data_IF_323125572672
#
_entry.id   IF_323125572672
#
_cell.length_a   1.000
_cell.length_b   1.000
_cell.length_c   1.000
_cell.angle_alpha   90.00
_cell.angle_beta   90.00
_cell.angle_gamma   90.00
#
_symmetry.space_group_name_H-M   'P 1'
#
loop_
_entity.id
_entity.type
_entity.pdbx_description
1 polymer ?
#
# COMPACT_ATOMS: atom_id res chain seq x y z
N UNK A 1 -27.54 -30.91 -5.55
CA UNK A 1 -27.21 -32.09 -3.92
C UNK A 1 -28.19 -31.08 -3.09
N UNK A 2 -29.42 -31.63 -2.47
CA UNK A 2 -29.81 -30.52 -0.99
C UNK A 2 -28.66 -30.61 -0.06
N UNK A 3 -28.08 -29.45 0.28
CA UNK A 3 -27.09 -29.16 1.25
C UNK A 3 -28.62 -28.81 2.42
N UNK A 4 -28.39 -29.86 3.56
CA UNK A 4 -29.10 -30.07 4.46
C UNK A 4 -28.73 -28.71 5.78
N UNK A 5 -29.48 -28.53 6.67
CA UNK A 5 -28.95 -27.45 7.34
C UNK A 5 -27.91 -27.71 8.39
N UNK A 6 -27.79 -28.81 8.84
CA UNK A 6 -27.20 -29.76 9.75
C UNK A 6 -25.35 -29.86 9.10
N UNK A 7 -25.42 -29.86 7.40
CA UNK A 7 -24.30 -30.55 6.77
C UNK A 7 -23.40 -28.66 6.67
N UNK A 8 -24.42 -27.75 6.36
CA UNK A 8 -23.83 -26.45 6.45
C UNK A 8 -23.09 -25.92 7.57
N UNK A 9 -23.97 -26.39 9.25
CA UNK A 9 -23.41 -26.06 10.45
C UNK A 9 -22.48 -26.60 10.84
N UNK A 10 -22.34 -27.46 10.18
CA UNK A 10 -20.54 -28.55 10.49
C UNK A 10 -19.71 -27.93 9.92
N UNK A 11 -20.19 -27.63 8.23
CA UNK A 11 -18.71 -26.92 7.18
C UNK A 11 -18.95 -25.36 7.61
N UNK A 12 -19.46 -24.84 8.33
CA UNK A 12 -19.48 -23.58 8.98
C UNK A 12 -17.96 -23.63 10.24
N UNK A 13 -19.10 -24.64 10.88
CA UNK A 13 -17.62 -24.58 12.53
C UNK A 13 -16.31 -25.29 12.04
N UNK A 14 -16.14 -25.81 11.15
CA UNK A 14 -15.25 -26.68 11.23
C UNK A 14 -14.24 -25.43 10.08
N UNK A 15 -15.56 -24.63 9.49
CA UNK A 15 -14.15 -23.22 8.72
C UNK A 15 -14.02 -22.70 9.52
N UNK A 16 -14.86 -22.52 10.74
CA UNK A 16 -14.50 -21.42 11.30
C UNK A 16 -12.96 -22.09 12.43
N UNK A 17 -13.22 -23.24 12.86
CA UNK A 17 -11.92 -24.12 13.45
C UNK A 17 -10.66 -23.47 12.54
N UNK A 18 -10.87 -24.06 11.38
CA UNK A 18 -9.82 -23.94 10.56
C UNK A 18 -9.28 -22.45 10.76
N UNK A 19 -10.29 -21.60 10.03
CA UNK A 19 -9.74 -20.02 10.29
C UNK A 19 -8.81 -19.59 11.51
N UNK A 20 -9.49 -20.06 12.75
CA UNK A 20 -9.08 -19.74 13.90
C UNK A 20 -7.49 -20.61 14.01
N UNK A 21 -7.79 -21.54 13.70
CA UNK A 21 -6.21 -22.12 14.25
C UNK A 21 -4.89 -21.84 13.02
N UNK A 22 -5.36 -21.54 12.05
CA UNK A 22 -4.62 -20.48 10.48
C UNK A 22 -4.39 -19.35 11.45
N UNK A 23 -5.49 -18.65 12.09
CA UNK A 23 -4.07 -17.26 12.28
C UNK A 23 -4.11 -17.32 13.51
N UNK A 24 -4.23 -18.40 14.96
CA UNK A 24 -3.28 -18.66 15.89
C UNK A 24 -1.94 -19.09 15.31
N UNK A 25 -1.48 -19.73 14.75
CA UNK A 25 -0.42 -20.32 13.98
C UNK A 25 0.41 -19.10 13.32
N UNK A 26 -0.45 -18.36 12.38
CA UNK A 26 -0.16 -16.92 11.68
C UNK A 26 0.61 -16.14 13.11
N UNK A 27 -0.54 -15.64 13.92
CA UNK A 27 0.09 -14.84 15.03
C UNK A 27 1.21 -15.43 15.62
N UNK A 28 1.65 -17.09 16.29
CA UNK A 28 2.65 -17.50 16.70
C UNK A 28 3.49 -17.51 15.83
N UNK A 29 3.98 -17.27 14.53
CA UNK A 29 4.71 -17.47 13.35
C UNK A 29 5.53 -15.94 13.27
N UNK A 30 4.38 -14.92 13.39
CA UNK A 30 4.92 -13.36 13.38
C UNK A 30 4.25 -12.94 14.36
N UNK A 31 4.65 -12.55 15.49
CA UNK A 31 4.58 -11.97 16.52
C UNK A 31 4.06 -10.70 16.69
N UNK A 32 3.31 -10.34 17.12
CA UNK A 32 3.36 -8.40 16.81
C UNK A 32 4.49 -7.66 18.15
N UNK A 33 4.57 -7.34 17.10
CA UNK A 33 6.11 -6.24 17.67
C UNK A 33 5.40 -4.83 18.12
N UNK A 34 5.73 -4.35 19.28
CA UNK A 34 5.40 -3.73 19.42
C UNK A 34 6.51 -2.33 18.66
N UNK A 35 6.78 -2.33 17.71
CA UNK A 35 7.31 -1.76 16.64
C UNK A 35 6.94 0.06 16.24
N UNK A 36 7.89 1.10 16.24
CA UNK A 36 7.68 1.90 15.29
C UNK A 36 7.31 1.56 13.69
N UNK A 37 6.35 2.56 13.06
CA UNK A 37 6.52 2.31 11.87
C UNK A 37 7.87 1.73 11.72
N UNK A 38 7.72 0.75 10.12
CA UNK A 38 8.72 0.18 9.74
C UNK A 38 8.41 -0.31 7.90
N UNK A 39 7.79 0.48 6.91
CA UNK A 39 8.52 0.06 5.70
C UNK A 39 9.56 -0.63 5.06
N UNK A 40 9.40 -1.94 5.22
CA UNK A 40 10.46 -2.25 5.01
C UNK A 40 10.37 -3.45 4.22
N UNK A 41 11.43 -4.37 3.47
CA UNK A 41 11.02 -5.65 3.03
C UNK A 41 10.05 -5.38 1.87
N UNK A 42 9.19 -6.61 2.17
CA UNK A 42 7.97 -6.54 1.07
C UNK A 42 7.06 -5.76 1.18
N UNK A 43 7.07 -4.86 2.07
CA UNK A 43 6.05 -3.79 2.09
C UNK A 43 6.19 -2.25 1.67
N UNK A 44 8.04 -2.66 1.19
CA UNK A 44 8.94 -1.30 0.51
C UNK A 44 8.92 -1.34 -0.82
N UNK A 45 8.86 -2.93 -1.06
CA UNK A 45 8.42 -3.56 -2.64
C UNK A 45 6.87 -3.07 -3.22
N UNK A 46 5.99 -3.35 -2.20
CA UNK A 46 4.61 -2.53 -2.94
C UNK A 46 4.48 -0.98 -2.86
N UNK A 47 5.70 -0.40 -2.44
CA UNK A 47 5.13 1.00 -2.14
C UNK A 47 6.34 1.54 -3.34
N UNK A 48 7.22 0.43 -3.98
CA UNK A 48 8.30 0.54 -4.95
C UNK A 48 6.95 0.60 -6.69
N UNK A 49 6.13 -0.65 -6.71
CA UNK A 49 5.45 -1.08 -7.38
C UNK A 49 4.20 0.25 -7.25
N UNK A 50 3.93 0.97 -6.26
CA UNK A 50 2.65 1.88 -6.27
C UNK A 50 3.03 3.26 -6.88
N UNK A 51 4.33 4.06 -6.54
CA UNK A 51 4.54 5.31 -6.42
C UNK A 51 4.55 5.18 -8.44
N UNK A 52 5.19 4.71 -9.21
CA UNK A 52 5.03 4.88 -10.87
C UNK A 52 3.73 4.34 -10.86
N UNK A 53 2.65 3.92 -10.56
CA UNK A 53 1.52 3.98 -11.11
C UNK A 53 0.69 4.54 -10.79
N UNK A 54 0.85 5.37 -9.61
CA UNK A 54 0.16 6.62 -9.24
C UNK A 54 1.15 7.98 -9.93
N UNK A 55 2.55 8.43 -10.18
CA UNK A 55 2.95 9.43 -11.04
C UNK A 55 3.03 8.85 -12.08
N UNK A 56 3.62 8.17 -12.40
CA UNK A 56 2.81 8.33 -14.26
C UNK A 56 4.26 8.57 -14.68
N UNK A 57 3.88 9.76 -15.49
CA UNK A 57 5.17 9.97 -16.66
C UNK A 57 5.31 11.21 -15.74
N UNK A 58 5.26 11.76 -14.54
CA UNK A 58 5.99 12.55 -13.73
C UNK A 58 7.26 12.23 -13.04
N UNK A 59 7.65 11.19 -13.52
CA UNK A 59 8.88 10.66 -13.38
C UNK A 59 10.16 10.37 -14.27
N UNK A 60 11.46 10.56 -13.86
CA UNK A 60 11.93 10.64 -15.06
C UNK A 60 12.17 9.44 -16.11
N UNK A 61 12.56 9.93 -17.28
CA UNK A 61 12.27 8.59 -18.76
C UNK A 61 13.86 8.05 -18.16
N UNK A 62 14.92 8.75 -18.28
CA UNK A 62 15.94 8.37 -17.65
C UNK A 62 16.53 7.24 -17.00
N UNK A 63 16.40 5.76 -17.13
CA UNK A 63 16.93 4.74 -16.10
C UNK A 63 17.22 5.07 -14.42
N UNK A 64 18.32 5.55 -14.79
CA UNK A 64 19.24 6.07 -13.61
C UNK A 64 18.43 7.32 -12.82
N UNK A 65 18.04 8.44 -13.07
CA UNK A 65 17.58 8.98 -12.66
C UNK A 65 15.73 9.04 -12.03
N UNK A 66 15.31 7.83 -12.69
CA UNK A 66 14.12 7.32 -12.30
C UNK A 66 14.38 6.34 -11.22
N UNK A 67 15.10 5.51 -10.99
CA UNK A 67 15.32 4.84 -9.91
C UNK A 67 15.65 6.00 -8.45
N UNK A 68 16.88 6.52 -8.98
CA UNK A 68 16.69 7.54 -7.95
C UNK A 68 15.71 8.43 -7.46
N UNK A 69 14.89 9.07 -8.02
CA UNK A 69 13.61 9.77 -7.92
C UNK A 69 12.41 8.53 -7.01
N UNK A 70 12.69 7.43 -7.53
CA UNK A 70 11.75 5.64 -6.89
C UNK A 70 11.72 6.34 -5.53
N UNK A 71 13.60 5.87 -5.39
CA UNK A 71 13.98 5.54 -3.97
C UNK A 71 14.14 7.02 -3.15
N UNK A 72 14.11 8.33 -3.48
CA UNK A 72 14.04 9.34 -2.85
C UNK A 72 12.20 9.31 -2.83
N UNK A 73 11.24 9.50 -3.43
CA UNK A 73 9.93 9.37 -3.03
C UNK A 73 9.47 8.57 -2.09
N UNK A 74 10.02 6.89 -2.26
CA UNK A 74 10.17 6.04 -1.37
C UNK A 74 10.32 6.32 0.29
N UNK A 75 11.78 6.71 0.08
CA UNK A 75 12.05 7.31 1.89
C UNK A 75 10.78 8.49 2.21
N UNK A 76 10.73 10.06 1.08
CA UNK A 76 10.02 10.94 1.43
C UNK A 76 8.51 10.67 1.74
N UNK A 77 7.93 9.03 1.52
CA UNK A 77 6.58 8.74 1.59
C UNK A 77 6.85 7.83 3.68
N UNK A 78 7.80 7.59 3.60
CA UNK A 78 8.05 6.85 4.91
C UNK A 78 8.63 8.09 5.64
N UNK A 79 8.77 9.32 5.86
CA UNK A 79 8.93 10.55 6.79
C UNK A 79 7.65 10.89 6.88
N UNK A 80 7.10 10.94 6.10
CA UNK A 80 5.30 11.82 5.92
C UNK A 80 5.25 10.77 7.12
N UNK A 81 4.77 9.55 6.74
CA UNK A 81 4.06 8.64 7.55
C UNK A 81 4.50 8.53 9.22
N UNK A 82 5.54 8.92 9.17
CA UNK A 82 6.53 9.04 10.66
C UNK A 82 5.96 10.33 11.35
N UNK A 83 5.54 10.98 10.43
CA UNK A 83 4.84 12.89 11.29
C UNK A 83 3.19 12.67 11.08
N UNK A 84 2.75 11.49 11.34
CA UNK A 84 1.49 10.85 11.59
C UNK A 84 1.23 10.81 12.84
N UNK A 85 -0.17 11.12 13.38
CA UNK A 85 -0.55 10.22 14.55
C UNK A 85 -0.09 8.69 14.66
N UNK A 86 0.25 8.28 15.86
CA UNK A 86 0.87 6.71 16.03
C UNK A 86 -0.53 5.66 15.59
N UNK A 87 -1.33 6.31 15.95
CA UNK A 87 -3.05 5.11 15.18
C UNK A 87 -2.71 5.32 14.10
N UNK A 88 -2.82 6.36 13.19
CA UNK A 88 -2.73 6.13 11.70
C UNK A 88 -1.43 5.71 11.45
N UNK A 89 -0.05 5.80 11.96
CA UNK A 89 1.17 5.05 11.53
C UNK A 89 0.56 3.36 11.31
N UNK A 90 -0.11 2.89 12.73
CA UNK A 90 -0.10 1.55 12.63
C UNK A 90 -1.45 1.19 11.26
N UNK A 91 -2.11 1.89 11.19
CA UNK A 91 -3.46 1.30 10.37
C UNK A 91 -2.49 1.66 8.98
N UNK A 92 -1.24 2.61 8.55
CA UNK A 92 -0.73 2.13 7.18
C UNK A 92 0.30 0.90 7.26
N UNK A 93 0.85 0.93 8.50
CA UNK A 93 1.70 -0.60 8.58
C UNK A 93 0.65 -1.42 8.33
N UNK A 94 -0.33 -1.58 8.49
CA UNK A 94 -1.34 -2.88 8.90
C UNK A 94 -1.88 -3.12 7.43
N UNK A 95 -1.66 -1.60 6.72
CA UNK A 95 -2.55 -2.03 5.05
C UNK A 95 -1.20 -2.15 4.62
N UNK A 96 -0.48 -2.09 4.86
CA UNK A 96 0.96 -2.33 3.87
C UNK A 96 1.46 -4.04 4.14
N UNK A 97 1.14 -4.45 5.12
CA UNK A 97 1.02 -5.40 5.76
C UNK A 97 0.44 -6.71 5.06
N UNK A 98 -0.54 -6.05 5.12
CA UNK A 98 -1.70 -6.74 4.72
C UNK A 98 -1.43 -6.86 2.87
N UNK A 99 -0.97 -5.62 2.15
CA UNK A 99 -0.62 -5.77 0.87
C UNK A 99 0.64 -6.92 0.51
N UNK A 100 1.64 -6.92 1.51
CA UNK A 100 2.99 -7.79 1.54
C UNK A 100 2.32 -9.46 1.40
N UNK A 101 1.43 -9.64 2.17
CA UNK A 101 0.55 -10.90 2.23
C UNK A 101 0.42 -11.40 1.28
N UNK A 102 0.82 -12.92 0.46
CA UNK A 102 1.14 -13.37 -1.16
C UNK A 102 -0.48 -13.51 -1.21
N UNK A 103 -1.48 -14.04 -0.36
CA UNK A 103 -2.82 -14.42 -0.29
C UNK A 103 -3.78 -13.24 -1.08
N UNK A 104 -3.37 -12.38 -0.07
CA UNK A 104 -3.92 -11.30 0.72
C UNK A 104 -4.03 -10.44 -0.97
N UNK A 105 -2.37 -10.19 -1.23
CA UNK A 105 -2.08 -9.40 -2.46
C UNK A 105 -2.78 -10.20 -3.51
N UNK A 106 -3.09 -11.38 -4.01
CA UNK A 106 -3.80 -11.62 -5.16
C UNK A 106 -5.46 -11.82 -5.12
N UNK A 107 -6.04 -11.39 -4.10
CA UNK A 107 -7.43 -11.69 -3.18
C UNK A 107 -7.86 -10.18 -3.71
N UNK A 108 -7.11 -9.00 -2.51
CA UNK A 108 -7.45 -7.83 -2.70
C UNK A 108 -7.01 -6.94 -3.58
N UNK A 109 -5.77 -7.21 -4.52
CA UNK A 109 -5.32 -6.33 -5.28
C UNK A 109 -5.29 -7.07 -6.98
N UNK A 110 -5.32 -8.23 -6.68
CA UNK A 110 -5.58 -8.77 -8.08
C UNK A 110 -3.93 -9.26 -8.56
N UNK A 111 -3.12 -8.58 -7.80
CA UNK A 111 -1.62 -8.79 -8.55
C UNK A 111 -0.89 -10.31 -8.28
N UNK A 112 -0.46 -10.63 -9.82
CA UNK A 112 0.22 -11.98 -10.00
C UNK A 112 1.50 -11.78 -9.19
N UNK A 113 1.97 -12.97 -8.59
CA UNK A 113 3.67 -13.08 -9.04
C UNK A 113 3.90 -12.00 -7.47
N UNK A 114 5.35 -12.06 -7.01
CA UNK A 114 5.93 -10.52 -6.50
C UNK A 114 5.75 -9.29 -6.87
N UNK A 115 5.74 -8.13 -5.64
CA UNK A 115 5.86 -7.07 -6.35
C UNK A 115 6.66 -6.40 -7.07
N UNK A 116 8.22 -7.19 -6.55
CA UNK A 116 9.01 -6.65 -7.44
C UNK A 116 9.25 -6.85 -8.50
N UNK A 117 8.45 -7.69 -8.98
CA UNK A 117 8.06 -8.16 -10.43
C UNK A 117 6.43 -7.91 -11.19
N UNK A 118 5.54 -7.11 -10.56
CA UNK A 118 4.44 -6.69 -10.58
C UNK A 118 4.42 -6.15 -11.85
N UNK A 119 3.73 -6.00 -12.59
CA UNK A 119 3.16 -6.07 -14.23
C UNK A 119 2.76 -4.14 -13.65
N UNK A 120 3.33 -3.16 -14.56
CA UNK A 120 2.60 -1.88 -14.36
C UNK A 120 1.12 -1.75 -14.24
N UNK A 121 0.48 -2.94 -15.51
CA UNK A 121 -0.68 -2.85 -15.94
C UNK A 121 -1.71 -3.22 -14.57
N UNK A 122 -1.15 -4.65 -14.08
CA UNK A 122 -1.95 -5.40 -12.82
C UNK A 122 -1.87 -3.98 -11.76
N UNK A 123 -1.05 -3.74 -11.39
CA UNK A 123 -0.96 -2.10 -10.43
C UNK A 123 -1.98 -0.83 -10.66
N UNK A 124 -2.09 -0.92 -12.07
CA UNK A 124 -3.18 0.42 -12.71
C UNK A 124 -4.11 0.01 -12.40
N UNK A 125 -4.41 -1.86 -12.36
CA UNK A 125 -5.92 -1.91 -12.85
C UNK A 125 -6.47 -2.22 -11.30
N UNK A 126 -5.79 -2.60 -10.32
CA UNK A 126 -5.36 -2.86 -8.94
C UNK A 126 -5.91 -1.68 -7.75
N UNK A 127 -5.25 -0.39 -8.71
CA UNK A 127 -5.16 0.74 -7.83
C UNK A 127 -7.29 1.44 -8.46
N UNK A 128 -7.03 1.33 -9.68
CA UNK A 128 -8.86 1.53 -10.42
C UNK A 128 -9.61 0.96 -9.94
N UNK A 129 -9.48 -0.71 -9.66
CA UNK A 129 -10.78 -1.04 -8.63
C UNK A 129 -10.90 -1.16 -7.14
N UNK A 130 -9.72 -0.46 -6.77
CA UNK A 130 -9.76 -0.04 -5.62
C UNK A 130 -10.81 1.44 -5.45
N UNK A 131 -10.57 2.00 -6.35
CA UNK A 131 -10.85 3.61 -6.18
C UNK A 131 -12.14 3.69 -6.40
N UNK A 132 -12.66 2.90 -7.70
CA UNK A 132 -14.16 2.48 -7.89
C UNK A 132 -15.22 0.99 -7.30
N UNK A 133 -14.64 0.79 -5.57
CA UNK A 133 -15.02 -0.23 -5.36
C UNK A 133 -16.33 -0.34 -4.67
N UNK A 134 -16.90 -0.95 -4.46
CA UNK A 134 -18.29 -0.78 -3.82
C UNK A 134 -18.91 -0.81 -2.23
N UNK A 135 -16.96 -1.03 -1.52
CA UNK A 135 -16.46 -1.11 -0.34
C UNK A 135 -16.14 -0.14 0.18
N UNK A 136 -16.58 1.08 1.15
CA UNK A 136 -15.62 1.87 1.55
C UNK A 136 -14.77 2.18 1.90
N UNK A 137 -14.43 0.95 2.39
CA UNK A 137 -12.85 0.19 3.18
C UNK A 137 -11.76 0.47 2.17
N UNK A 138 -11.92 0.10 0.84
CA UNK A 138 -11.37 -0.32 0.02
C UNK A 138 -11.09 1.08 -0.98
N UNK A 139 -11.98 2.32 -1.06
CA UNK A 139 -11.89 3.24 -1.52
C UNK A 139 -11.01 4.19 -0.67
N UNK A 140 -11.17 4.27 0.73
CA UNK A 140 -10.49 5.22 1.84
C UNK A 140 -8.93 4.25 1.71
N UNK A 141 -8.72 2.98 1.63
CA UNK A 141 -7.19 2.55 1.11
C UNK A 141 -6.89 3.36 0.38
N UNK A 142 -7.52 3.04 -1.19
CA UNK A 142 -6.82 4.19 -2.18
C UNK A 142 -6.19 5.33 -2.26
N UNK A 143 -7.34 5.87 -1.52
CA UNK A 143 -7.14 7.74 -1.46
C UNK A 143 -5.96 7.58 -0.50
N UNK A 144 -5.94 6.87 0.67
CA UNK A 144 -4.88 6.67 1.80
C UNK A 144 -3.34 6.30 1.00
N UNK A 145 -3.22 5.49 -0.23
CA UNK A 145 -2.25 5.45 -0.62
C UNK A 145 -1.74 6.15 -2.24
N UNK A 146 -2.55 7.45 -2.04
CA UNK A 146 -2.80 8.16 -3.33
C UNK A 146 -2.00 8.91 -2.59
N UNK A 147 -2.65 9.60 -1.80
CA UNK A 147 -2.64 11.00 -0.96
C UNK A 147 -1.17 10.90 -0.32
N UNK A 148 -0.83 9.53 0.30
CA UNK A 148 0.85 9.64 0.53
C UNK A 148 1.77 9.65 -0.53
N UNK A 149 1.37 9.02 -1.27
CA UNK A 149 2.61 9.46 -2.31
C UNK A 149 2.61 10.65 -3.20
N UNK A 150 1.21 11.07 -3.54
CA UNK A 150 1.23 12.52 -4.36
C UNK A 150 1.74 13.55 -3.29
N UNK A 151 1.30 13.35 -1.93
CA UNK A 151 1.93 14.59 -0.62
C UNK A 151 3.19 14.45 -0.38
N UNK A 152 3.85 12.99 -0.56
CA UNK A 152 5.12 13.11 -0.29
C UNK A 152 5.98 13.57 -1.83
N UNK A 153 5.23 13.31 -2.78
CA UNK A 153 6.20 13.71 -3.78
C UNK A 153 5.98 15.34 -4.47
N UNK A 154 5.07 15.51 -4.12
CA UNK A 154 4.64 17.35 -4.51
C UNK A 154 5.06 17.92 -3.05
N UNK A 155 5.24 17.85 -1.82
CA UNK A 155 5.40 18.49 -0.68
C UNK A 155 7.71 18.57 -0.72
N UNK A 156 8.12 18.06 -1.61
CA UNK A 156 9.36 18.00 -1.93
C UNK A 156 9.89 19.59 -3.24
N UNK A 157 10.56 20.83 -2.88
CA UNK A 157 11.12 21.71 -3.45
C UNK A 157 11.96 20.57 -4.92
N UNK A 158 12.47 20.34 -4.89
CA UNK A 158 13.30 19.22 -6.22
C UNK A 158 12.58 19.06 -6.79
N UNK A 159 11.19 18.63 -6.75
CA UNK A 159 9.83 18.09 -7.70
C UNK A 159 9.41 19.77 -8.54
N UNK A 160 9.46 20.76 -8.06
CA UNK A 160 8.36 21.79 -8.64
C UNK A 160 9.05 22.61 -9.79
N UNK A 161 9.94 22.23 -9.99
CA UNK A 161 10.63 22.83 -11.37
C UNK A 161 10.32 21.87 -12.33
N UNK A 162 9.95 20.66 -12.14
CA UNK A 162 10.04 19.75 -13.11
C UNK A 162 8.16 20.06 -13.30
N UNK A 163 7.41 20.31 -12.61
CA UNK A 163 6.17 20.69 -12.85
C UNK A 163 6.01 22.04 -13.08
N UNK A 164 6.71 23.25 -13.44
CA UNK A 164 6.57 24.29 -13.52
C UNK A 164 5.99 25.31 -12.83
N UNK A 165 6.17 24.66 -11.23
CA UNK A 165 5.79 25.16 -9.82
C UNK A 165 7.10 26.17 -9.37
N UNK A 166 6.91 27.74 -9.05
CA UNK A 166 7.59 28.51 -8.82
C UNK A 166 7.95 28.52 -7.08
N UNK A 167 7.09 27.96 -6.49
CA UNK A 167 7.34 27.29 -4.99
C UNK A 167 6.37 28.51 -4.63
N UNK A 168 5.98 28.43 -2.96
CA UNK A 168 5.52 29.50 -2.29
C UNK A 168 5.84 30.66 -2.15
N UNK A 169 4.60 31.73 -2.06
CA UNK A 169 5.54 33.13 -2.38
C UNK A 169 7.02 33.46 -1.12
N UNK A 170 7.61 34.13 -1.15
CA UNK A 170 8.39 34.27 -0.24
C UNK A 170 8.19 35.29 1.19
N UNK A 171 7.11 36.11 0.85
CA UNK A 171 6.49 36.49 1.75
C UNK A 171 5.72 35.49 2.82
N UNK A 172 5.43 34.29 2.24
CA UNK A 172 4.91 33.55 3.22
C UNK A 172 5.63 32.29 3.83
N UNK A 173 7.37 32.59 3.19
CA UNK A 173 8.26 31.68 4.14
C UNK A 173 9.57 32.72 5.27
N UNK A 174 8.48 33.65 5.98
CA UNK A 174 9.06 34.42 6.55
C UNK A 174 8.29 34.03 8.59
#
# INVERSE_FOLDING_TARGET
MQVSRRSFLKIGVAGACTLAAGGAVYRLAYPPQASRFALDGKALEVLHAVIPAVLGPVLPLAPDARAAALQAASQRVRDAVLGLPLATQKEVQDLFGLLALGPARRLLAGVRGDWEQADPVQVAAFLQSWRTHSLQTLQIAYHALHDLVIGAWYADPSTWESIGYPGPPKELLA
#
